data_IF_807185855444
#
_entry.id   IF_807185855444
#
_cell.length_a   1.000
_cell.length_b   1.000
_cell.length_c   1.000
_cell.angle_alpha   90.00
_cell.angle_beta   90.00
_cell.angle_gamma   90.00
#
_symmetry.space_group_name_H-M   'P 1'
#
loop_
_entity.id
_entity.type
_entity.pdbx_description
1 polymer ?
#
# COMPACT_ATOMS: atom_id res chain seq x y z
N UNK A 1 24.85 9.06 27.28
CA UNK A 1 23.85 8.73 27.22
C UNK A 1 23.61 7.78 26.09
N UNK A 2 23.22 6.56 26.83
CA UNK A 2 23.19 4.93 25.71
C UNK A 2 21.98 5.45 24.57
N UNK A 3 23.06 4.86 22.94
CA UNK A 3 21.81 4.50 21.92
C UNK A 3 21.11 3.32 22.30
N UNK A 4 20.55 3.24 22.97
CA UNK A 4 19.45 2.06 22.92
C UNK A 4 18.23 1.92 22.56
N UNK A 5 17.46 0.86 22.01
CA UNK A 5 16.22 1.08 21.64
C UNK A 5 15.29 0.89 22.74
N UNK A 6 14.23 1.33 22.64
CA UNK A 6 12.96 1.14 23.93
C UNK A 6 12.31 0.25 22.82
N UNK A 7 11.54 -0.72 23.43
CA UNK A 7 10.42 -1.16 22.84
C UNK A 7 8.75 0.42 22.88
N UNK A 8 8.40 0.38 21.85
CA UNK A 8 7.88 1.05 21.49
C UNK A 8 6.18 0.92 21.08
N UNK A 9 6.21 -0.47 21.14
CA UNK A 9 4.98 -0.94 20.66
C UNK A 9 4.69 -2.53 20.73
N UNK A 10 4.38 -3.14 21.48
CA UNK A 10 4.02 -4.08 21.95
C UNK A 10 2.69 -5.03 21.41
N UNK A 11 3.22 -6.67 20.98
CA UNK A 11 2.01 -6.61 19.68
C UNK A 11 1.00 -6.48 18.60
N UNK A 12 1.87 -5.66 18.31
CA UNK A 12 1.57 -5.03 16.80
C UNK A 12 0.67 -6.20 15.52
N UNK A 13 -0.49 -5.83 15.23
CA UNK A 13 -1.35 -6.08 14.76
C UNK A 13 -1.73 -5.61 13.31
N UNK A 14 -1.57 -6.44 11.96
CA UNK A 14 -2.48 -5.68 10.77
C UNK A 14 -3.72 -5.51 10.79
N UNK A 15 -4.21 -4.46 10.30
CA UNK A 15 -5.38 -3.92 10.16
C UNK A 15 -5.92 -5.44 8.93
N UNK A 16 -7.16 -5.96 8.97
CA UNK A 16 -7.82 -6.70 8.46
C UNK A 16 -7.99 -6.47 6.72
N UNK A 17 -8.17 -4.97 6.66
CA UNK A 17 -8.18 -4.55 5.45
C UNK A 17 -8.05 -2.51 5.76
N UNK A 18 -7.37 -2.21 4.72
CA UNK A 18 -6.82 -0.94 4.22
C UNK A 18 -7.25 -0.25 3.32
N UNK A 19 -6.93 0.83 3.18
CA UNK A 19 -7.64 1.32 1.64
C UNK A 19 -6.30 2.62 0.72
N UNK A 20 -5.02 1.50 1.01
CA UNK A 20 -3.98 2.02 1.01
C UNK A 20 -2.91 0.68 -0.08
N UNK A 21 -2.76 1.26 -1.50
CA UNK A 21 -2.19 0.04 -2.12
C UNK A 21 -1.00 0.77 -2.54
N UNK A 22 0.35 -0.02 -3.16
CA UNK A 22 1.80 0.53 -3.14
C UNK A 22 1.87 -0.65 -4.39
N UNK A 23 1.95 0.64 -5.39
CA UNK A 23 2.97 -0.65 -6.96
C UNK A 23 3.82 0.41 -7.38
N UNK A 24 4.43 0.25 -8.16
CA UNK A 24 5.22 1.10 -9.02
C UNK A 24 4.30 1.16 -10.21
N UNK A 25 3.51 2.01 -10.54
CA UNK A 25 3.20 2.53 -11.51
C UNK A 25 3.55 2.69 -13.05
N UNK A 26 4.89 2.92 -12.77
CA UNK A 26 5.44 3.26 -13.54
C UNK A 26 5.66 2.45 -14.92
N UNK A 27 5.61 0.81 -14.23
CA UNK A 27 5.80 -0.38 -14.79
C UNK A 27 4.31 -0.79 -15.32
N UNK A 28 3.47 0.16 -15.40
CA UNK A 28 1.75 -0.21 -15.76
C UNK A 28 1.62 -0.22 -16.91
N UNK A 29 2.09 -0.10 -18.07
CA UNK A 29 2.47 -0.28 -19.71
C UNK A 29 2.53 -1.82 -19.74
N UNK A 30 3.54 -2.32 -18.52
CA UNK A 30 4.01 -3.64 -18.61
C UNK A 30 3.44 -4.83 -18.39
N UNK A 31 2.71 -4.59 -17.35
CA UNK A 31 1.69 -5.39 -16.67
C UNK A 31 0.54 -6.19 -17.21
N UNK A 32 0.30 -7.21 -17.22
CA UNK A 32 -0.87 -7.93 -17.46
C UNK A 32 -1.81 -7.13 -16.95
N UNK A 33 -3.04 -7.69 -17.99
CA UNK A 33 -4.34 -6.33 -18.25
C UNK A 33 -5.11 -6.96 -17.02
N UNK A 34 -4.83 -8.10 -16.06
CA UNK A 34 -5.90 -8.59 -14.84
C UNK A 34 -4.69 -7.65 -13.51
N UNK A 35 -3.73 -7.16 -13.95
CA UNK A 35 -3.23 -6.09 -12.77
C UNK A 35 -3.85 -4.97 -13.38
N UNK A 36 -3.65 -4.66 -14.54
CA UNK A 36 -4.12 -3.41 -14.76
C UNK A 36 -5.21 -2.74 -14.39
N UNK A 37 -6.37 -3.98 -15.01
CA UNK A 37 -7.75 -4.25 -14.19
C UNK A 37 -8.04 -3.64 -12.57
N UNK A 38 -7.59 -4.42 -12.26
CA UNK A 38 -7.50 -4.59 -10.50
C UNK A 38 -7.36 -2.85 -10.12
N UNK A 39 -5.69 -2.35 -10.44
CA UNK A 39 -5.64 -1.29 -10.15
C UNK A 39 -6.88 -0.16 -10.77
N UNK A 40 -7.08 -0.59 -11.53
CA UNK A 40 -8.20 0.57 -12.10
C UNK A 40 -9.02 0.54 -11.17
N UNK A 41 -9.75 -0.90 -10.79
CA UNK A 41 -10.83 -1.37 -9.87
C UNK A 41 -10.91 -0.33 -8.75
N UNK A 42 -9.78 -0.34 -8.46
CA UNK A 42 -9.17 0.48 -6.91
C UNK A 42 -9.12 1.95 -7.07
N UNK A 43 -8.48 2.54 -7.84
CA UNK A 43 -8.69 4.25 -8.49
C UNK A 43 -10.08 4.56 -8.56
N UNK A 44 -11.34 3.58 -8.66
CA UNK A 44 -12.57 3.99 -9.05
C UNK A 44 -13.40 3.99 -7.10
N UNK A 45 -13.78 5.04 -7.30
CA UNK A 45 -14.46 5.26 -6.12
C UNK A 45 -15.42 4.14 -5.71
N UNK A 46 -15.56 3.07 -4.57
CA UNK A 46 -16.59 2.53 -4.29
C UNK A 46 -17.45 3.39 -3.97
N UNK A 47 -18.59 2.20 -3.26
CA UNK A 47 -19.76 2.66 -2.60
C UNK A 47 -19.75 3.68 -1.36
N UNK A 48 -18.69 4.06 -1.26
CA UNK A 48 -18.14 4.90 -0.08
C UNK A 48 -17.85 6.56 -0.82
N UNK A 49 -17.89 6.66 -2.13
CA UNK A 49 -17.15 7.69 -2.64
C UNK A 49 -15.91 7.97 -2.80
N UNK A 50 -14.81 7.22 -1.93
CA UNK A 50 -13.40 7.34 -1.70
C UNK A 50 -12.26 6.30 -2.16
N UNK A 51 -12.27 6.39 -3.41
CA UNK A 51 -11.12 5.34 -3.80
C UNK A 51 -9.83 5.27 -3.01
N UNK A 52 -9.50 4.31 -3.20
CA UNK A 52 -8.32 3.39 -2.82
C UNK A 52 -6.60 5.03 -3.21
N UNK A 53 -6.01 5.39 -1.79
CA UNK A 53 -4.98 6.11 -2.18
C UNK A 53 -3.71 5.10 -2.48
N UNK A 54 -2.87 5.43 -3.57
CA UNK A 54 -2.05 5.18 -3.68
C UNK A 54 -0.28 5.77 -3.12
N UNK A 55 0.35 4.92 -2.59
CA UNK A 55 1.58 5.24 -2.02
C UNK A 55 2.76 4.22 -2.42
N UNK A 56 3.68 4.61 -2.82
CA UNK A 56 5.03 3.78 -3.53
C UNK A 56 6.66 4.58 -2.89
N UNK A 57 6.99 4.21 -2.21
CA UNK A 57 7.94 4.65 -1.27
C UNK A 57 9.16 4.30 -2.56
N UNK A 58 9.22 2.92 -2.84
CA UNK A 58 10.12 2.85 -3.96
C UNK A 58 11.21 1.63 -2.88
N UNK A 59 11.59 1.79 -1.77
CA UNK A 59 12.30 0.92 -0.71
C UNK A 59 11.43 0.00 -0.44
N UNK A 60 12.10 -1.40 0.05
CA UNK A 60 11.59 -2.35 0.78
C UNK A 60 12.48 -2.71 2.05
N UNK A 61 12.11 -2.04 3.50
CA UNK A 61 13.37 -2.45 4.12
C UNK A 61 13.41 -3.89 4.43
N UNK A 62 14.43 -4.22 4.76
CA UNK A 62 15.08 -5.76 5.13
C UNK A 62 14.60 -5.66 6.82
#
# INVERSE_FOLDING_TARGET
MYGEFVLTQENLQIPKSGKIYSFNEGNYKLWDDNLKKYIDDLKEPGANGKPYSARYIGSFGR
#
